data_IF_555141162800
#
_entry.id   IF_555141162800
#
_cell.length_a   1.000
_cell.length_b   1.000
_cell.length_c   1.000
_cell.angle_alpha   90.00
_cell.angle_beta   90.00
_cell.angle_gamma   90.00
#
_symmetry.space_group_name_H-M   'P 1'
#
loop_
_entity.id
_entity.type
_entity.pdbx_description
1 polymer ?
#
# COMPACT_ATOMS: atom_id res chain seq x y z
N UNK A 1 26.74 13.78 -11.51
CA UNK A 1 26.10 13.73 -10.01
C UNK A 1 26.39 12.44 -9.22
N UNK A 2 26.52 13.26 -8.13
CA UNK A 2 26.57 12.20 -7.00
C UNK A 2 25.02 11.51 -6.40
N UNK A 3 25.12 10.18 -6.14
CA UNK A 3 24.25 9.18 -6.08
C UNK A 3 23.12 9.75 -5.02
N UNK A 4 23.80 10.33 -3.60
CA UNK A 4 23.20 11.36 -2.65
C UNK A 4 22.16 12.47 -3.67
N UNK A 5 22.79 13.29 -4.20
CA UNK A 5 22.21 14.36 -5.19
C UNK A 5 21.25 13.87 -5.91
N UNK A 6 21.15 12.35 -6.37
CA UNK A 6 20.22 11.77 -7.31
C UNK A 6 18.71 11.51 -6.14
N UNK A 7 19.31 10.71 -5.56
CA UNK A 7 18.49 10.02 -4.19
C UNK A 7 17.46 11.39 -3.52
N UNK A 8 18.08 12.51 -3.20
CA UNK A 8 17.26 13.40 -3.09
C UNK A 8 16.47 13.95 -3.91
N UNK A 9 16.88 14.10 -5.30
CA UNK A 9 16.00 14.81 -5.93
C UNK A 9 14.50 13.58 -6.33
N UNK A 10 15.19 12.38 -5.93
CA UNK A 10 13.61 10.95 -6.14
C UNK A 10 12.76 11.60 -4.78
N UNK A 11 13.54 11.51 -3.49
CA UNK A 11 12.81 11.96 -2.60
C UNK A 11 12.06 13.09 -2.26
N UNK A 12 12.56 14.49 -3.04
CA UNK A 12 11.78 15.54 -3.33
C UNK A 12 10.51 15.86 -3.90
N UNK A 13 11.12 14.74 -5.18
CA UNK A 13 9.41 14.33 -6.15
C UNK A 13 8.09 13.60 -5.84
N UNK A 14 8.26 13.17 -4.42
CA UNK A 14 7.45 12.40 -3.86
C UNK A 14 6.47 12.83 -3.38
N UNK A 15 5.10 12.15 -4.15
CA UNK A 15 3.72 12.94 -3.17
C UNK A 15 3.55 12.99 -1.75
N UNK A 16 2.92 13.55 -1.30
CA UNK A 16 2.92 14.43 0.28
C UNK A 16 2.82 13.10 1.06
N UNK A 17 1.23 12.29 0.71
CA UNK A 17 1.40 10.78 1.36
C UNK A 17 2.98 10.30 1.94
N UNK A 18 3.83 10.35 0.99
CA UNK A 18 5.20 9.48 1.22
C UNK A 18 5.42 10.45 2.27
N UNK A 19 5.36 11.51 2.84
CA UNK A 19 6.18 12.20 3.62
C UNK A 19 6.71 11.39 4.70
N UNK A 20 5.93 11.11 5.83
CA UNK A 20 6.12 10.11 6.91
C UNK A 20 7.49 9.55 6.62
N UNK A 21 7.47 8.73 5.76
CA UNK A 21 8.20 7.56 4.75
C UNK A 21 9.94 8.50 4.59
N UNK A 22 9.64 9.26 3.93
CA UNK A 22 11.03 10.27 3.90
C UNK A 22 11.35 10.13 4.69
N UNK A 23 10.86 11.31 5.98
CA UNK A 23 11.66 11.49 7.20
C UNK A 23 12.02 10.15 8.11
N UNK A 24 11.50 8.84 7.74
CA UNK A 24 12.02 8.09 8.33
C UNK A 24 13.43 7.45 7.54
N UNK A 25 13.42 7.72 6.48
CA UNK A 25 14.41 7.60 5.19
C UNK A 25 15.56 8.54 5.96
N UNK A 26 15.34 9.44 5.69
CA UNK A 26 16.52 10.81 6.14
C UNK A 26 17.18 10.45 7.75
N UNK A 27 16.07 9.78 8.67
CA UNK A 27 16.69 9.65 9.68
C UNK A 27 17.34 8.59 10.03
N UNK A 28 16.84 7.23 9.26
CA UNK A 28 17.32 6.57 9.70
C UNK A 28 18.71 5.78 8.84
N UNK A 29 18.27 6.21 7.86
CA UNK A 29 20.04 5.74 6.68
C UNK A 29 20.27 6.95 6.26
N UNK A 30 21.67 6.64 5.66
CA UNK A 30 22.64 7.16 4.90
C UNK A 30 22.22 7.68 3.65
N UNK A 31 21.51 8.75 3.43
CA UNK A 31 21.52 8.69 2.01
C UNK A 31 22.79 8.93 1.06
N UNK A 32 24.15 8.77 1.21
CA UNK A 32 25.01 9.14 0.50
C UNK A 32 25.89 7.28 -0.07
N UNK A 33 25.00 6.74 0.73
CA UNK A 33 25.62 4.87 0.68
C UNK A 33 24.14 4.25 -0.11
N UNK A 34 23.35 4.91 -0.10
CA UNK A 34 21.72 4.32 -0.53
C UNK A 34 21.96 4.33 -2.12
N UNK A 35 21.70 3.42 -2.49
CA UNK A 35 21.28 3.52 -4.23
C UNK A 35 19.96 3.44 -4.47
N UNK A 36 20.00 4.32 -5.68
CA UNK A 36 18.69 4.62 -6.41
C UNK A 36 18.02 2.82 -6.56
N UNK A 37 18.21 2.01 -6.98
CA UNK A 37 17.49 0.79 -6.91
C UNK A 37 16.71 0.21 -6.17
N UNK A 38 17.41 0.55 -4.58
CA UNK A 38 17.10 0.20 -3.31
C UNK A 38 16.20 0.87 -3.07
N UNK A 39 16.33 2.18 -3.32
CA UNK A 39 15.19 3.61 -2.56
C UNK A 39 13.80 3.23 -3.89
N UNK A 40 13.76 2.73 -4.70
CA UNK A 40 13.12 2.55 -5.64
C UNK A 40 12.01 1.28 -5.09
N UNK A 41 12.45 0.02 -4.84
CA UNK A 41 12.35 -1.19 -4.14
C UNK A 41 11.40 -0.77 -2.88
N UNK A 42 11.93 0.12 -2.22
CA UNK A 42 11.08 0.14 -0.66
C UNK A 42 9.83 1.40 -1.15
N UNK A 43 10.12 1.76 -1.99
CA UNK A 43 8.73 2.76 -2.28
C UNK A 43 7.80 2.13 -2.57
N UNK A 44 8.32 0.83 -3.81
CA UNK A 44 6.77 -0.10 -4.22
C UNK A 44 6.57 -0.66 -3.72
N UNK A 45 7.06 -1.07 -2.35
CA UNK A 45 6.85 -2.16 -1.47
C UNK A 45 5.74 -1.52 -0.76
N UNK A 46 6.26 -0.22 -0.20
CA UNK A 46 5.10 0.32 0.33
C UNK A 46 4.15 1.47 -0.39
N UNK A 47 4.06 1.29 -1.16
CA UNK A 47 3.01 1.87 -1.92
C UNK A 47 1.90 0.10 -2.27
N UNK A 48 2.54 -0.84 -2.14
CA UNK A 48 1.67 -2.07 -2.42
C UNK A 48 1.13 -2.15 -1.08
N UNK A 49 1.75 -1.94 0.32
CA UNK A 49 1.10 -1.88 1.55
C UNK A 49 -0.18 -1.11 2.07
N UNK A 50 0.26 0.02 0.99
CA UNK A 50 -1.18 1.30 0.84
C UNK A 50 -2.48 0.70 0.42
N UNK A 51 -1.89 -0.43 -1.00
CA UNK A 51 -2.99 -0.41 -1.89
C UNK A 51 -4.12 -1.36 -1.56
N UNK A 52 -4.62 -1.57 -0.37
CA UNK A 52 -5.98 -2.72 0.28
C UNK A 52 -6.71 -1.73 0.56
N UNK A 53 -6.76 -0.82 0.93
CA UNK A 53 -7.69 -0.11 1.25
C UNK A 53 -7.67 1.53 1.66
N UNK A 54 -7.12 2.29 0.60
CA UNK A 54 -8.00 3.58 -0.08
C UNK A 54 -8.76 3.12 -0.98
N UNK A 55 -9.29 2.21 -1.23
CA UNK A 55 -10.51 1.97 -2.16
C UNK A 55 -11.50 1.81 -1.27
N UNK A 56 -11.51 1.29 0.18
CA UNK A 56 -12.64 1.16 0.95
C UNK A 56 -13.17 2.36 1.51
N UNK A 57 -12.60 3.46 1.55
CA UNK A 57 -12.98 5.03 1.65
C UNK A 57 -13.73 5.80 0.86
N UNK A 58 -14.42 5.30 0.01
CA UNK A 58 -15.12 6.12 -1.33
C UNK A 58 -16.30 5.30 -1.18
N UNK A 59 -16.75 3.83 -0.91
CA UNK A 59 -17.80 3.52 -0.95
C UNK A 59 -18.26 2.50 0.32
N UNK A 60 -18.69 3.34 1.25
CA UNK A 60 -19.63 3.24 2.83
C UNK A 60 -19.54 1.54 2.76
N UNK A 61 -18.81 0.68 3.17
CA UNK A 61 -18.82 -0.30 3.89
C UNK A 61 -17.80 -0.05 5.09
N UNK A 62 -18.15 -0.21 6.14
CA UNK A 62 -17.56 -0.20 7.68
C UNK A 62 -17.25 -1.23 7.89
N UNK A 63 -15.91 -1.37 7.77
CA UNK A 63 -15.11 -2.48 8.03
C UNK A 63 -14.23 -2.56 9.31
N UNK A 64 -15.16 -2.32 10.35
CA UNK A 64 -14.85 -2.65 11.53
C UNK A 64 -13.59 -3.16 11.83
N UNK A 65 -12.36 -3.65 11.86
CA UNK A 65 -11.59 -4.52 11.87
C UNK A 65 -10.98 -4.30 13.37
N UNK A 66 -11.72 -4.73 13.69
CA UNK A 66 -11.69 -5.32 15.33
C UNK A 66 -10.89 -6.54 15.02
N UNK A 67 -9.33 -6.67 14.86
CA UNK A 67 -8.88 -7.82 15.01
C UNK A 67 -8.89 -7.81 16.13
N UNK A 68 -9.58 -9.18 16.79
CA UNK A 68 -10.04 -10.02 17.93
C UNK A 68 -10.27 -10.95 17.50
N UNK A 69 -9.78 -11.98 17.93
CA UNK A 69 -9.80 -13.29 17.70
C UNK A 69 -11.44 -14.02 17.81
N UNK A 70 -12.27 -14.31 16.81
CA UNK A 70 -13.38 -15.40 17.10
C UNK A 70 -13.70 -15.50 15.46
N UNK A 71 -14.03 -16.62 15.35
CA UNK A 71 -14.47 -17.17 14.17
C UNK A 71 -14.24 -17.64 13.05
N UNK A 72 -13.32 -18.39 12.24
CA UNK A 72 -13.49 -18.57 11.13
C UNK A 72 -14.15 -19.06 10.08
N UNK A 73 -16.01 -18.59 10.96
CA UNK A 73 -16.92 -18.37 9.78
C UNK A 73 -17.24 -17.79 9.31
N UNK A 74 -16.78 -16.15 9.41
CA UNK A 74 -16.93 -14.80 9.21
C UNK A 74 -15.79 -14.47 8.18
N UNK A 75 -14.55 -14.86 8.30
CA UNK A 75 -14.22 -14.68 6.43
C UNK A 75 -13.93 -15.75 5.57
N UNK A 76 -15.00 -16.79 5.84
CA UNK A 76 -15.69 -17.57 5.00
C UNK A 76 -16.61 -17.48 4.39
N UNK A 77 -17.47 -16.25 5.11
CA UNK A 77 -18.95 -16.05 4.57
C UNK A 77 -18.31 -14.67 3.81
N UNK A 78 -17.49 -13.42 4.16
CA UNK A 78 -16.90 -12.48 3.38
C UNK A 78 -16.25 -13.10 2.22
N UNK A 79 -15.55 -13.88 2.12
CA UNK A 79 -14.88 -14.61 0.62
C UNK A 79 -16.00 -15.24 -0.30
N UNK A 80 -16.83 -15.58 0.37
CA UNK A 80 -18.01 -16.59 -0.62
C UNK A 80 -19.37 -15.07 -1.36
N UNK A 81 -18.97 -14.40 -0.25
CA UNK A 81 -19.75 -13.08 -0.96
C UNK A 81 -19.02 -12.55 -1.95
N UNK A 82 -17.90 -12.18 -2.46
CA UNK A 82 -16.38 -11.40 -2.63
C UNK A 82 -16.57 -12.40 -4.18
N UNK A 83 -16.38 -14.01 -3.98
CA UNK A 83 -15.99 -14.70 -4.99
C UNK A 83 -17.40 -14.62 -5.81
N UNK A 84 -19.04 -14.87 -5.35
CA UNK A 84 -20.27 -14.59 -5.89
C UNK A 84 -20.39 -13.16 -6.60
N UNK A 85 -20.05 -12.01 -6.37
CA UNK A 85 -20.24 -10.59 -6.53
C UNK A 85 -19.28 -10.95 -7.41
N UNK A 86 -17.85 -11.75 -8.28
CA UNK A 86 -17.13 -11.56 -8.82
C UNK A 86 -17.62 -12.33 -9.85
N UNK A 87 -18.71 -13.32 -9.99
CA UNK A 87 -19.18 -14.60 -11.03
C UNK A 87 -20.11 -13.81 -11.44
N UNK A 88 -21.08 -12.87 -10.77
CA UNK A 88 -21.91 -12.35 -11.07
C UNK A 88 -21.96 -11.04 -12.04
N UNK A 89 -20.59 -9.80 -12.13
CA UNK A 89 -20.10 -9.44 -13.06
C UNK A 89 -19.35 -10.15 -13.99
N UNK A 90 -18.88 -11.38 -13.85
CA UNK A 90 -18.35 -11.81 -14.96
C UNK A 90 -19.46 -12.10 -16.33
N UNK A 91 -20.86 -12.84 -15.45
CA UNK A 91 -21.57 -13.22 -16.26
C UNK A 91 -22.31 -11.98 -17.04
N UNK A 92 -21.88 -11.18 -16.90
CA UNK A 92 -22.48 -9.72 -17.14
C UNK A 92 -21.77 -9.36 -18.43
N UNK A 93 -20.53 -9.87 -18.16
CA UNK A 93 -19.55 -9.22 -19.64
C UNK A 93 -19.49 -10.34 -20.73
N UNK A 94 -19.80 -11.42 -20.64
CA UNK A 94 -19.53 -12.52 -21.23
C UNK A 94 -21.45 -12.96 -21.56
#
# INVERSE_FOLDING_TARGET
>A
MSNEKLVRKVLRTLPKRFAHKVTAIEEAQDLTTMRIDELIGNLNNFEMTFDPLESIKKNGIDLKASFEDEDGEDLTKTMSLLAKKFNKTLKRFF
#
